data_IF_465531147153
#
_entry.id   IF_465531147153
#
_cell.length_a   1.000
_cell.length_b   1.000
_cell.length_c   1.000
_cell.angle_alpha   90.00
_cell.angle_beta   90.00
_cell.angle_gamma   90.00
#
_symmetry.space_group_name_H-M   'P 1'
#
loop_
_entity.id
_entity.type
_entity.pdbx_description
1 polymer ?
#
# COMPACT_ATOMS: atom_id res chain seq x y z
N UNK A 1 -4.78 -2.81 24.08
CA UNK A 1 -4.23 -3.98 23.38
C UNK A 1 -4.88 -5.90 24.02
N UNK A 2 -4.33 -5.66 25.04
CA UNK A 2 -4.91 -6.77 25.54
C UNK A 2 -6.31 -6.85 25.31
N UNK A 3 -7.31 -5.67 25.84
CA UNK A 3 -8.69 -6.05 25.95
C UNK A 3 -8.94 -5.73 24.66
N UNK A 4 -8.14 -6.10 23.58
CA UNK A 4 -8.57 -5.95 22.18
C UNK A 4 -8.48 -7.38 21.70
N UNK A 5 -7.56 -7.42 21.64
CA UNK A 5 -7.43 -9.11 21.36
C UNK A 5 -6.99 -10.08 22.25
N UNK A 6 -6.80 -9.95 23.47
CA UNK A 6 -6.82 -11.16 24.56
C UNK A 6 -5.20 -11.33 25.18
N UNK A 7 -4.70 -10.96 24.00
CA UNK A 7 -3.05 -11.43 24.64
C UNK A 7 -1.79 -10.26 24.01
N UNK A 8 -0.90 -10.33 24.43
CA UNK A 8 0.25 -9.73 23.92
C UNK A 8 1.35 -10.62 23.93
N UNK A 9 2.58 -9.74 23.30
CA UNK A 9 4.06 -10.37 22.90
C UNK A 9 4.07 -10.60 24.42
N UNK A 10 5.01 -11.49 25.22
CA UNK A 10 5.80 -11.21 25.71
C UNK A 10 6.96 -10.68 25.79
N UNK A 11 8.37 -10.93 26.81
CA UNK A 11 9.10 -9.46 26.61
C UNK A 11 10.11 -10.60 25.87
N UNK A 12 9.86 -11.51 25.94
CA UNK A 12 10.76 -12.64 25.62
C UNK A 12 10.83 -13.10 24.08
N UNK A 13 9.59 -12.82 23.57
CA UNK A 13 9.12 -12.85 22.07
C UNK A 13 9.26 -11.80 21.30
N UNK A 14 9.19 -10.53 22.34
CA UNK A 14 9.45 -9.05 21.55
C UNK A 14 11.26 -9.47 21.27
N UNK A 15 11.89 -9.90 21.90
CA UNK A 15 13.62 -9.91 21.72
C UNK A 15 14.20 -10.71 20.66
N UNK A 16 13.63 -11.73 20.30
CA UNK A 16 14.04 -12.52 19.35
C UNK A 16 14.62 -12.22 17.91
N UNK A 17 14.17 -10.73 17.71
CA UNK A 17 14.71 -10.13 16.30
C UNK A 17 15.66 -8.82 16.65
N UNK A 18 16.39 -8.91 17.58
CA UNK A 18 16.92 -7.53 18.18
C UNK A 18 18.50 -8.51 18.37
N UNK A 19 19.60 -8.76 17.50
CA UNK A 19 20.66 -9.40 18.13
C UNK A 19 21.31 -8.28 17.72
N UNK A 20 22.10 -7.31 19.06
CA UNK A 20 22.74 -7.08 19.34
C UNK A 20 22.59 -6.10 20.77
N UNK A 21 23.40 -6.55 22.15
CA UNK A 21 23.52 -5.90 23.34
C UNK A 21 23.26 -4.20 23.22
N UNK A 22 22.35 -3.97 23.26
CA UNK A 22 21.92 -2.55 23.47
C UNK A 22 20.67 -2.15 24.78
N UNK A 23 21.76 -1.62 25.46
CA UNK A 23 21.20 -1.15 27.21
C UNK A 23 19.26 -1.04 27.02
N UNK A 24 18.91 -2.10 28.13
CA UNK A 24 17.64 -2.08 28.49
C UNK A 24 17.07 -1.06 28.84
N UNK A 25 16.07 0.18 27.73
CA UNK A 25 15.21 0.88 28.37
C UNK A 25 14.33 0.10 28.12
N UNK A 26 13.06 0.33 29.04
CA UNK A 26 11.74 -0.77 28.76
C UNK A 26 11.01 0.33 27.55
N UNK A 27 11.62 -0.12 26.68
CA UNK A 27 10.94 0.29 25.43
C UNK A 27 9.50 -1.08 25.18
N UNK A 28 8.35 -0.48 25.54
CA UNK A 28 7.32 -0.93 25.03
C UNK A 28 7.07 -0.90 23.98
N UNK A 29 7.28 -2.10 22.68
CA UNK A 29 7.42 -3.03 21.34
C UNK A 29 5.85 -1.64 20.67
N UNK A 30 6.44 -1.13 20.27
CA UNK A 30 5.37 -0.36 19.15
C UNK A 30 4.36 -1.23 18.35
N UNK A 31 4.69 -2.13 18.35
CA UNK A 31 3.61 -3.03 17.94
C UNK A 31 3.75 -4.67 18.02
N UNK A 32 3.05 -5.95 17.28
CA UNK A 32 3.80 -7.03 17.53
C UNK A 32 4.37 -7.54 16.22
N UNK A 33 5.49 -8.56 16.40
CA UNK A 33 5.87 -9.22 15.10
C UNK A 33 4.81 -10.25 14.18
N UNK A 34 4.62 -9.92 13.30
CA UNK A 34 4.03 -10.28 12.53
C UNK A 34 4.22 -11.93 12.22
N UNK A 35 5.29 -12.59 12.89
CA UNK A 35 5.31 -13.96 12.78
C UNK A 35 5.12 -14.69 14.34
N UNK A 36 5.23 -13.25 15.41
CA UNK A 36 3.96 -13.69 16.31
C UNK A 36 2.35 -13.78 16.41
N UNK A 37 2.14 -13.07 15.32
CA UNK A 37 0.43 -12.85 14.89
C UNK A 37 0.15 -14.22 14.15
N UNK A 38 0.93 -14.48 13.30
CA UNK A 38 1.26 -16.09 12.67
C UNK A 38 0.94 -17.16 13.59
N UNK A 39 1.83 -17.15 14.60
CA UNK A 39 1.93 -18.01 15.58
C UNK A 39 0.43 -18.50 16.49
N UNK A 40 0.01 -17.48 16.95
CA UNK A 40 -1.11 -17.13 18.01
C UNK A 40 -2.84 -16.86 17.06
N UNK A 41 -2.72 -16.57 15.68
CA UNK A 41 -4.22 -16.21 15.17
C UNK A 41 -3.91 -16.59 13.64
N UNK A 42 -3.36 -17.59 13.45
CA UNK A 42 -3.01 -18.27 12.05
C UNK A 42 -4.58 -19.28 11.65
N UNK A 43 -5.06 -20.22 12.41
CA UNK A 43 -6.33 -20.79 12.89
C UNK A 43 -7.43 -20.19 13.76
N UNK A 44 -8.54 -19.42 13.14
CA UNK A 44 -9.76 -19.56 14.30
C UNK A 44 -10.18 -21.43 14.49
N UNK A 45 -10.29 -21.07 16.06
CA UNK A 45 -10.94 -22.55 16.50
C UNK A 45 -12.45 -22.68 15.57
N UNK A 46 -12.50 -24.37 14.83
CA UNK A 46 -14.50 -24.36 14.65
C UNK A 46 -15.21 -23.70 15.50
N UNK A 47 -14.76 -24.58 16.94
CA UNK A 47 -16.12 -24.19 18.23
C UNK A 47 -16.30 -22.96 18.44
N UNK A 48 -15.75 -21.58 17.53
CA UNK A 48 -15.17 -20.29 18.47
C UNK A 48 -16.78 -19.40 18.62
N UNK A 49 -16.33 -19.23 20.03
CA UNK A 49 -17.83 -18.10 20.26
C UNK A 49 -17.44 -16.89 19.23
N UNK A 50 -18.14 -16.16 18.98
CA UNK A 50 -18.68 -14.95 18.08
C UNK A 50 -17.85 -13.45 18.67
N UNK A 51 -17.08 -13.50 19.95
CA UNK A 51 -15.92 -12.69 20.36
C UNK A 51 -14.85 -13.25 19.50
N UNK A 52 -14.87 -14.43 19.87
CA UNK A 52 -12.99 -14.97 19.35
C UNK A 52 -12.97 -14.98 17.66
N UNK A 53 -14.29 -15.17 17.29
CA UNK A 53 -14.35 -15.14 15.72
C UNK A 53 -13.83 -13.12 15.40
N UNK A 54 -14.91 -12.45 16.10
CA UNK A 54 -14.52 -11.20 15.99
C UNK A 54 -13.23 -10.99 16.27
N UNK A 55 -12.23 -10.91 17.69
CA UNK A 55 -10.93 -11.19 17.73
C UNK A 55 -10.17 -11.54 16.40
N UNK A 56 -10.33 -12.85 16.32
CA UNK A 56 -9.38 -13.31 14.74
C UNK A 56 -9.33 -12.54 13.63
N UNK A 57 -10.96 -12.22 13.06
CA UNK A 57 -11.02 -11.11 12.43
C UNK A 57 -10.55 -9.50 12.39
N UNK A 58 -9.99 -8.83 13.61
CA UNK A 58 -9.70 -8.15 13.83
C UNK A 58 -8.21 -8.18 13.31
N UNK A 59 -7.53 -8.98 13.79
CA UNK A 59 -6.44 -9.50 14.41
C UNK A 59 -5.89 -9.79 12.49
N UNK A 60 -6.58 -10.35 11.73
CA UNK A 60 -6.51 -10.66 10.30
C UNK A 60 -6.24 -8.84 9.80
N UNK A 61 -7.59 -8.34 9.98
CA UNK A 61 -7.21 -7.28 9.62
C UNK A 61 -6.44 -6.40 9.54
N UNK A 62 -6.18 -6.34 11.16
CA UNK A 62 -4.82 -5.50 11.76
C UNK A 62 -3.21 -6.10 10.83
N UNK A 63 -3.70 -7.08 11.02
CA UNK A 63 -2.36 -8.09 10.08
C UNK A 63 -2.20 -6.98 8.52
N UNK A 64 -3.23 -7.40 7.88
CA UNK A 64 -3.41 -6.84 5.93
C UNK A 64 -3.18 -5.51 6.33
N UNK A 65 -3.68 -4.66 7.37
CA UNK A 65 -3.80 -3.03 7.41
C UNK A 65 -2.24 -2.97 7.46
N UNK A 66 -1.36 -3.57 8.25
CA UNK A 66 -0.02 -2.74 8.69
C UNK A 66 1.01 -3.93 7.66
N UNK A 67 0.75 -4.44 7.13
CA UNK A 67 1.76 -5.82 5.58
C UNK A 67 1.32 -4.97 4.34
N UNK A 68 -0.12 -4.10 4.15
CA UNK A 68 -0.34 -4.22 2.53
C UNK A 68 0.04 -2.63 2.82
N UNK A 69 -0.89 -2.05 3.52
CA UNK A 69 -1.82 -0.72 3.28
C UNK A 69 -0.43 0.41 4.04
N UNK A 70 0.15 0.35 5.15
CA UNK A 70 0.93 0.83 6.28
C UNK A 70 2.54 0.21 6.59
N UNK A 71 3.09 -0.36 5.87
CA UNK A 71 4.30 -1.48 6.49
C UNK A 71 5.23 -0.40 6.73
N UNK A 72 6.00 -0.76 7.55
CA UNK A 72 6.65 0.03 8.04
C UNK A 72 8.23 -0.19 6.82
N UNK A 73 9.31 0.80 7.52
CA UNK A 73 10.56 0.40 6.38
C UNK A 73 11.55 -0.59 6.76
N UNK A 74 10.74 -0.96 7.93
CA UNK A 74 11.88 -2.78 8.83
C UNK A 74 10.41 -4.16 7.80
N UNK A 75 9.16 -3.84 8.21
CA UNK A 75 8.21 -4.91 7.45
C UNK A 75 8.28 -5.81 8.15
N UNK A 76 8.60 -6.13 9.35
CA UNK A 76 8.67 -7.08 10.61
C UNK A 76 7.23 -7.26 11.54
N UNK A 77 7.10 -5.79 11.97
CA UNK A 77 5.87 -5.69 12.93
C UNK A 77 4.61 -5.01 12.58
N UNK A 78 3.65 -5.36 13.40
CA UNK A 78 2.28 -4.48 12.57
C UNK A 78 2.14 -3.94 14.25
N UNK A 79 1.97 -2.42 14.08
CA UNK A 79 2.02 -1.30 14.89
C UNK A 79 0.89 -1.36 15.10
N UNK A 80 0.66 -1.16 17.13
CA UNK A 80 -0.63 -1.22 17.36
C UNK A 80 -1.58 -0.19 17.08
N UNK A 81 -1.30 1.29 16.66
CA UNK A 81 -1.93 1.86 16.30
C UNK A 81 -2.77 1.84 15.14
N UNK A 82 -2.52 0.98 14.54
CA UNK A 82 -3.71 0.38 13.37
C UNK A 82 -4.75 -0.58 14.15
N UNK A 83 -4.14 -1.19 15.01
CA UNK A 83 -4.80 -1.88 15.89
C UNK A 83 -6.35 -0.89 16.71
N UNK A 84 -6.07 -0.18 16.73
CA UNK A 84 -6.91 1.01 17.79
C UNK A 84 -7.68 1.71 16.27
N UNK A 85 -7.45 1.82 15.28
CA UNK A 85 -8.83 2.13 14.13
C UNK A 85 -9.72 0.93 14.09
N UNK A 86 -9.25 -0.30 14.56
CA UNK A 86 -10.04 -1.82 14.19
C UNK A 86 -11.29 -1.81 15.42
N UNK A 87 -11.01 -0.87 16.33
CA UNK A 87 -12.15 -1.05 17.78
C UNK A 87 -13.69 -1.28 17.28
N UNK A 88 -13.68 -0.55 16.01
CA UNK A 88 -14.92 -0.19 15.58
C UNK A 88 -15.34 -1.12 14.36
N UNK A 89 -16.47 -1.97 13.83
CA UNK A 89 -15.69 -2.46 12.81
C UNK A 89 -16.44 -1.57 11.84
N UNK A 90 -18.01 -1.24 12.01
CA UNK A 90 -18.30 -0.37 11.42
C UNK A 90 -17.91 0.91 11.44
N UNK A 91 -16.76 1.04 11.35
CA UNK A 91 -16.03 2.78 10.88
C UNK A 91 -16.25 2.63 10.06
N UNK A 92 -16.25 3.98 9.13
CA UNK A 92 -16.13 4.42 7.76
C UNK A 92 -14.48 4.89 7.28
N UNK A 93 -14.00 4.17 7.17
CA UNK A 93 -12.26 4.93 6.89
C UNK A 93 -12.24 4.95 5.61
N UNK A 94 -11.46 6.38 5.03
CA UNK A 94 -11.33 6.40 3.76
C UNK A 94 -9.45 5.62 3.69
N UNK A 95 -9.49 4.38 3.67
CA UNK A 95 -8.16 3.73 3.44
C UNK A 95 -7.71 3.76 2.44
N UNK A 96 -7.97 4.56 1.12
CA UNK A 96 -6.91 4.70 -0.03
C UNK A 96 -6.29 6.25 0.42
N UNK A 97 -7.56 7.18 0.64
CA UNK A 97 -6.70 8.42 0.90
C UNK A 97 -5.57 8.43 2.19
N UNK A 98 -5.65 7.79 3.39
CA UNK A 98 -4.75 7.34 4.04
C UNK A 98 -3.99 6.89 3.68
N UNK A 99 -3.77 5.65 2.84
CA UNK A 99 -2.73 4.60 2.23
C UNK A 99 -1.66 5.85 1.70
N UNK A 100 -2.45 5.96 0.94
CA UNK A 100 -1.60 7.98 0.00
C UNK A 100 -0.94 8.48 0.70
N UNK A 101 -1.82 8.96 1.76
CA UNK A 101 -1.27 10.12 2.72
C UNK A 101 0.56 9.54 3.31
N UNK A 102 0.27 8.06 3.92
CA UNK A 102 1.26 7.41 4.18
C UNK A 102 2.56 7.53 3.55
N UNK A 103 2.06 6.57 1.94
CA UNK A 103 3.10 6.49 1.18
C UNK A 103 3.97 7.97 1.07
N UNK A 104 3.12 9.16 0.53
CA UNK A 104 3.75 10.54 0.38
C UNK A 104 4.84 11.06 1.76
N UNK A 105 4.72 10.60 2.72
CA UNK A 105 4.91 10.81 3.68
C UNK A 105 6.56 9.97 3.85
N UNK A 106 6.45 8.56 3.40
CA UNK A 106 7.75 7.41 3.56
C UNK A 106 8.58 8.24 2.28
N UNK A 107 7.99 8.50 1.04
CA UNK A 107 8.48 9.38 -0.08
C UNK A 107 9.83 10.39 0.24
N UNK A 108 9.03 11.06 0.71
CA UNK A 108 9.65 12.41 1.69
C UNK A 108 10.40 12.39 2.80
N UNK A 109 10.38 11.23 3.36
CA UNK A 109 11.22 10.80 4.78
C UNK A 109 12.19 10.21 3.43
N UNK A 110 12.01 9.42 2.36
CA UNK A 110 13.19 8.67 1.80
C UNK A 110 13.91 9.62 1.05
N UNK A 111 13.31 10.18 0.49
CA UNK A 111 14.19 11.57 -0.42
C UNK A 111 15.64 12.83 0.48
N UNK A 112 14.76 13.05 1.89
CA UNK A 112 15.74 13.86 2.98
C UNK A 112 16.56 13.17 3.76
N UNK A 113 16.76 11.61 3.22
CA UNK A 113 17.54 11.13 4.40
C UNK A 113 18.96 10.76 3.79
N UNK A 114 19.72 10.90 4.51
CA UNK A 114 20.99 11.42 4.23
C UNK A 114 22.00 9.60 4.58
N UNK A 115 21.59 8.77 4.88
CA UNK A 115 21.53 7.47 5.30
C UNK A 115 21.49 6.34 4.23
N UNK A 116 22.35 5.60 3.89
CA UNK A 116 22.40 4.35 3.12
C UNK A 116 21.69 3.16 3.50
N UNK A 117 21.25 3.08 4.42
CA UNK A 117 20.71 1.89 5.30
C UNK A 117 19.25 1.22 5.68
N UNK A 118 18.81 2.59 4.76
CA UNK A 118 16.94 2.66 6.01
C UNK A 118 15.94 2.40 4.38
N UNK A 119 15.41 0.65 4.64
CA UNK A 119 14.51 0.71 3.86
C UNK A 119 13.27 1.93 3.98
N UNK A 120 12.35 1.63 2.94
CA UNK A 120 11.25 3.18 2.10
C UNK A 120 9.90 1.91 3.01
N UNK A 121 9.20 2.80 3.67
CA UNK A 121 8.02 2.63 4.55
C UNK A 121 6.76 2.65 3.20
N UNK A 122 5.59 2.42 3.85
CA UNK A 122 4.43 2.35 2.44
C UNK A 122 4.20 1.36 1.26
N UNK A 123 2.70 1.70 0.67
CA UNK A 123 2.66 0.54 0.33
C UNK A 123 3.31 0.68 -1.42
N UNK A 124 4.81 -0.48 -1.21
CA UNK A 124 5.43 -0.21 -2.68
C UNK A 124 4.62 -1.26 -3.64
N UNK A 125 3.67 -2.25 -3.23
CA UNK A 125 2.94 -2.43 -4.54
C UNK A 125 2.29 -1.78 -4.92
N UNK A 126 1.43 -0.67 -4.64
CA UNK A 126 0.96 0.52 -5.22
C UNK A 126 1.64 1.21 -6.26
N UNK A 127 2.72 1.76 -5.20
CA UNK A 127 3.72 1.98 -6.22
C UNK A 127 4.16 1.39 -7.61
N UNK A 128 4.42 0.38 -7.39
CA UNK A 128 5.28 -0.32 -8.42
C UNK A 128 4.10 -0.77 -9.50
N UNK A 129 2.79 -0.75 -9.43
CA UNK A 129 2.21 -1.03 -10.19
C UNK A 129 1.67 0.13 -11.15
N UNK A 130 1.45 1.37 -10.09
CA UNK A 130 1.45 2.46 -10.66
C UNK A 130 2.10 3.25 -11.80
N UNK A 131 3.71 2.83 -11.34
CA UNK A 131 5.10 3.25 -12.02
C UNK A 131 5.08 1.69 -13.33
N UNK A 132 4.46 0.39 -13.26
CA UNK A 132 4.67 -0.30 -14.75
C UNK A 132 3.28 0.58 -15.48
N UNK A 133 2.06 0.61 -15.29
CA UNK A 133 1.68 1.31 -15.57
C UNK A 133 1.58 1.99 -16.62
N UNK A 134 2.79 2.98 -16.52
CA UNK A 134 3.02 4.38 -16.62
C UNK A 134 4.10 4.64 -17.46
N UNK A 135 4.88 3.65 -17.00
CA UNK A 135 6.69 3.82 -17.63
C UNK A 135 7.12 2.83 -17.68
N UNK A 136 7.84 2.44 -18.79
CA UNK A 136 8.59 1.28 -19.42
C UNK A 136 9.51 1.16 -18.47
N UNK A 137 9.83 1.70 -17.38
CA UNK A 137 10.96 1.42 -16.34
C UNK A 137 10.46 0.13 -15.41
N UNK A 138 11.42 -0.64 -15.04
CA UNK A 138 11.78 -1.55 -14.68
C UNK A 138 10.53 -2.71 -14.61
N UNK A 139 9.63 -2.29 -15.79
CA UNK A 139 8.31 -3.35 -15.96
C UNK A 139 8.61 -4.56 -16.45
N UNK A 140 8.71 -5.38 -14.81
CA UNK A 140 8.08 -7.12 -15.45
C UNK A 140 7.04 -7.29 -16.57
N UNK A 141 7.78 -8.60 -17.24
CA UNK A 141 6.81 -9.43 -18.23
C UNK A 141 5.54 -9.82 -17.53
N UNK A 142 4.13 -9.53 -17.88
CA UNK A 142 3.24 -10.26 -17.41
C UNK A 142 3.11 -10.88 -17.96
N UNK A 143 3.14 -12.77 -17.50
CA UNK A 143 3.35 -13.94 -17.65
C UNK A 143 2.38 -14.61 -17.96
N UNK A 144 1.12 -14.19 -16.80
CA UNK A 144 -0.20 -15.17 -17.22
C UNK A 144 -0.99 -13.71 -17.13
N UNK A 145 -1.97 -13.59 -18.00
CA UNK A 145 -2.99 -12.81 -17.73
C UNK A 145 -3.97 -14.12 -17.99
N UNK A 146 -4.68 -14.55 -16.38
CA UNK A 146 -5.19 -15.66 -16.31
C UNK A 146 -7.41 -14.82 -15.91
N UNK A 147 -7.89 -14.56 -17.15
CA UNK A 147 -9.10 -13.85 -16.39
C UNK A 147 -9.78 -15.06 -15.64
N UNK A 148 -10.72 -14.63 -14.88
CA UNK A 148 -10.88 -15.34 -13.40
C UNK A 148 -12.14 -16.17 -14.04
N UNK A 149 -11.44 -17.10 -13.21
CA UNK A 149 -12.98 -18.45 -13.87
C UNK A 149 -13.67 -17.77 -12.70
N UNK A 150 -15.08 -18.42 -13.04
CA UNK A 150 -16.33 -19.01 -12.39
C UNK A 150 -15.37 -19.50 -10.80
N UNK A 151 -15.60 -19.10 -9.72
CA UNK A 151 -15.48 -19.51 -8.67
C UNK A 151 -16.80 -20.93 -8.18
N UNK A 152 -16.58 -21.54 -7.41
CA UNK A 152 -17.03 -22.82 -7.09
C UNK A 152 -18.84 -22.55 -7.04
N UNK A 153 -19.30 -21.44 -6.82
CA UNK A 153 -20.77 -20.76 -6.96
C UNK A 153 -20.88 -19.94 -8.31
N UNK A 154 -20.60 -20.29 -9.18
CA UNK A 154 -20.76 -19.46 -10.59
C UNK A 154 -20.78 -17.83 -10.50
N UNK A 155 -20.42 -17.26 -9.43
CA UNK A 155 -19.99 -15.62 -9.23
C UNK A 155 -18.93 -15.30 -9.86
N UNK A 156 -19.78 -14.36 -11.00
CA UNK A 156 -18.58 -13.78 -12.02
C UNK A 156 -17.29 -12.71 -11.16
N UNK A 157 -16.54 -12.70 -10.83
CA UNK A 157 -15.45 -12.11 -10.04
C UNK A 157 -14.60 -11.17 -10.86
N UNK A 158 -15.13 -9.73 -10.15
CA UNK A 158 -14.48 -8.40 -11.08
C UNK A 158 -13.35 -8.11 -10.47
N UNK A 159 -12.19 -8.17 -11.23
CA UNK A 159 -10.66 -8.11 -10.67
C UNK A 159 -10.50 -6.41 -10.98
N UNK A 160 -9.46 -5.92 -9.97
CA UNK A 160 -8.94 -4.67 -10.05
C UNK A 160 -8.05 -4.11 -11.03
N UNK A 161 -7.43 -3.40 -11.49
CA UNK A 161 -6.61 -2.97 -12.60
C UNK A 161 -4.99 -3.66 -12.15
N UNK A 162 -4.53 -4.10 -11.36
CA UNK A 162 -3.58 -4.77 -10.47
C UNK A 162 -3.46 -5.58 -10.70
N UNK A 163 -4.62 -6.75 -11.46
CA UNK A 163 -5.09 -7.70 -11.75
C UNK A 163 -3.41 -8.43 -12.58
N UNK A 164 -3.46 -7.92 -13.62
CA UNK A 164 -2.77 -7.68 -14.89
C UNK A 164 -1.38 -8.26 -14.32
N UNK A 165 -1.09 -7.72 -12.90
CA UNK A 165 0.28 -7.99 -11.94
C UNK A 165 0.30 -8.70 -11.16
N UNK A 166 -0.15 -10.08 -11.08
CA UNK A 166 -0.63 -10.66 -10.53
C UNK A 166 0.49 -12.17 -10.39
N UNK A 167 0.82 -11.96 -11.48
CA UNK A 167 2.05 -13.20 -12.17
C UNK A 167 2.36 -12.50 -13.16
N UNK A 168 3.91 -12.18 -12.37
CA UNK A 168 4.90 -11.25 -13.57
C UNK A 168 6.46 -12.40 -13.55
N UNK A 169 6.80 -12.39 -14.21
CA UNK A 169 7.88 -12.84 -14.42
C UNK A 169 9.17 -12.60 -13.64
N UNK A 170 10.02 -13.50 -13.23
CA UNK A 170 10.79 -13.27 -12.48
C UNK A 170 11.81 -12.12 -12.82
N UNK A 171 12.43 -11.46 -11.80
CA UNK A 171 13.11 -10.63 -12.00
C UNK A 171 14.97 -11.11 -10.90
N UNK A 172 15.92 -10.79 -11.55
CA UNK A 172 17.07 -10.95 -11.16
C UNK A 172 17.06 -10.29 -9.19
N UNK A 173 17.68 -10.99 -8.44
CA UNK A 173 17.83 -10.47 -7.05
C UNK A 173 19.41 -9.87 -7.15
N UNK A 174 19.54 -9.34 -7.92
CA UNK A 174 20.97 -8.50 -7.98
C UNK A 174 20.46 -7.34 -7.98
N UNK A 175 20.62 -6.45 -7.31
CA UNK A 175 20.03 -5.37 -7.00
C UNK A 175 21.39 -4.23 -7.69
N UNK A 176 22.43 -4.38 -7.64
CA UNK A 176 23.36 -3.44 -8.41
C UNK A 176 23.01 -3.44 -10.18
N UNK A 177 23.36 -4.70 -10.71
CA UNK A 177 22.34 -4.89 -11.71
C UNK A 177 21.32 -4.55 -12.27
N UNK A 178 19.94 -4.69 -10.73
CA UNK A 178 18.80 -3.86 -11.40
C UNK A 178 18.82 -1.84 -11.29
N UNK A 179 19.59 -1.78 -10.15
CA UNK A 179 19.65 -0.29 -10.36
C UNK A 179 20.78 0.18 -11.70
N UNK A 180 21.64 -0.22 -12.21
CA UNK A 180 21.82 0.25 -13.17
C UNK A 180 21.12 0.29 -14.47
N UNK A 181 20.11 -0.95 -14.63
CA UNK A 181 19.01 -0.85 -15.73
C UNK A 181 18.50 0.19 -15.52
N UNK A 182 17.56 0.16 -14.13
CA UNK A 182 16.70 1.39 -14.27
C UNK A 182 17.19 2.48 -14.58
N UNK A 183 17.98 2.98 -14.21
CA UNK A 183 19.02 3.80 -14.31
C UNK A 183 19.19 4.40 -15.90
N UNK A 184 19.54 3.66 -16.70
CA UNK A 184 19.63 3.27 -18.14
C UNK A 184 18.35 3.44 -19.16
N UNK A 185 17.40 2.69 -18.33
CA UNK A 185 16.17 2.95 -19.23
C UNK A 185 15.36 4.24 -18.75
N UNK A 186 15.32 5.01 -17.48
CA UNK A 186 15.11 6.05 -17.23
C UNK A 186 16.07 7.01 -17.95
N UNK A 187 17.25 6.80 -18.10
CA UNK A 187 18.30 8.36 -19.01
C UNK A 187 17.70 8.07 -20.53
N UNK A 188 16.82 6.59 -20.89
CA UNK A 188 16.53 6.66 -22.42
C UNK A 188 15.02 6.84 -22.95
N UNK A 189 14.32 6.95 -21.53
CA UNK A 189 12.75 7.36 -21.46
C UNK A 189 12.48 8.53 -22.49
N UNK A 190 10.84 7.81 -23.27
CA UNK A 190 11.04 9.24 -24.01
C UNK A 190 9.38 9.69 -23.72
N UNK A 191 8.93 10.87 -23.70
CA UNK A 191 7.68 11.70 -23.70
C UNK A 191 6.48 10.64 -24.38
N UNK A 192 6.55 10.06 -25.84
CA UNK A 192 5.59 8.89 -26.29
C UNK A 192 5.51 7.89 -25.54
N UNK A 193 6.61 6.88 -24.98
CA UNK A 193 6.93 6.00 -23.79
C UNK A 193 5.85 6.21 -22.83
N UNK A 194 5.62 7.45 -22.32
CA UNK A 194 5.11 7.88 -21.01
C UNK A 194 3.32 7.74 -21.10
N UNK A 195 2.69 6.51 -21.12
CA UNK A 195 1.51 6.35 -20.79
C UNK A 195 0.72 7.48 -19.95
N UNK A 196 0.11 8.10 -19.51
CA UNK A 196 -0.60 9.17 -18.67
C UNK A 196 -2.02 9.04 -18.18
N UNK A 197 -2.74 7.55 -19.27
CA UNK A 197 -3.75 7.36 -19.39
C UNK A 197 -3.76 5.77 -19.34
N UNK A 198 -3.42 5.04 -18.56
CA UNK A 198 -3.23 3.81 -19.09
C UNK A 198 -5.20 2.97 -18.12
N UNK A 199 -5.64 3.52 -18.15
CA UNK A 199 -6.94 3.77 -17.87
C UNK A 199 -7.81 4.29 -18.52
N UNK A 200 -7.66 4.88 -19.70
CA UNK A 200 -8.33 5.87 -20.79
C UNK A 200 -9.84 5.09 -20.96
N UNK A 201 -10.98 6.18 -21.15
CA UNK A 201 -11.82 5.42 -21.44
C UNK A 201 -12.25 3.95 -22.49
N UNK A 202 -12.51 2.89 -21.68
CA UNK A 202 -13.66 2.04 -22.61
C UNK A 202 -12.96 1.04 -23.48
N UNK A 203 -12.11 1.13 -24.34
CA UNK A 203 -11.64 0.26 -25.13
C UNK A 203 -10.28 -0.40 -25.43
N UNK A 204 -9.34 0.60 -24.46
CA UNK A 204 -8.22 0.02 -24.66
C UNK A 204 -7.35 -1.05 -23.87
N UNK A 205 -8.25 -1.45 -22.88
CA UNK A 205 -7.96 -2.51 -22.21
C UNK A 205 -7.53 -3.75 -22.36
N UNK A 206 -8.37 -3.98 -23.46
CA UNK A 206 -8.58 -5.72 -23.99
C UNK A 206 -9.78 -5.81 -23.21
N UNK A 207 -10.64 -5.69 -22.92
CA UNK A 207 -11.63 -6.25 -22.73
C UNK A 207 -12.12 -7.72 -23.37
N UNK A 208 -11.84 -9.11 -22.69
CA UNK A 208 -12.83 -10.11 -23.35
C UNK A 208 -14.31 -9.55 -23.06
N UNK A 209 -15.38 -10.30 -23.21
CA UNK A 209 -16.78 -9.81 -22.59
C UNK A 209 -16.88 -10.87 -21.41
N UNK A 210 -15.68 -11.39 -21.27
CA UNK A 210 -15.22 -12.29 -19.56
C UNK A 210 -14.98 -11.76 -18.57
N UNK A 211 -13.78 -10.42 -19.02
CA UNK A 211 -13.07 -9.52 -17.87
C UNK A 211 -13.90 -8.07 -17.83
N UNK A 212 -15.13 -7.98 -17.01
CA UNK A 212 -15.52 -7.57 -15.79
C UNK A 212 -14.59 -6.46 -14.82
N UNK A 213 -13.78 -5.43 -15.02
CA UNK A 213 -13.52 -4.05 -14.11
C UNK A 213 -14.46 -4.31 -12.79
N UNK A 214 -13.95 -4.77 -11.45
CA UNK A 214 -13.97 -4.10 -9.96
C UNK A 214 -15.00 -2.95 -10.16
N UNK A 215 -16.42 -2.85 -10.21
CA UNK A 215 -17.10 -1.35 -9.83
C UNK A 215 -16.54 -0.70 -9.07
N UNK A 216 -15.92 -0.71 -8.14
CA UNK A 216 -15.25 -0.34 -6.80
C UNK A 216 -14.03 0.72 -7.63
N UNK A 217 -13.56 -0.06 -8.81
CA UNK A 217 -12.36 1.01 -8.95
C UNK A 217 -12.90 2.46 -9.90
N UNK A 218 -13.88 2.66 -9.98
CA UNK A 218 -14.44 4.04 -10.33
C UNK A 218 -15.45 4.19 -9.43
N UNK A 219 -15.44 4.15 -8.56
CA UNK A 219 -15.92 4.58 -7.29
C UNK A 219 -16.14 5.83 -6.66
N UNK A 220 -16.55 7.20 -6.44
CA UNK A 220 -15.63 8.11 -5.98
C UNK A 220 -15.20 9.06 -6.76
N UNK A 221 -15.58 8.80 -8.10
CA UNK A 221 -14.91 9.02 -9.55
C UNK A 221 -14.78 10.83 -9.43
N UNK A 222 -15.61 11.54 -9.26
CA UNK A 222 -16.56 12.94 -8.32
C UNK A 222 -15.39 13.46 -7.81
N UNK A 223 -14.60 13.00 -7.04
CA UNK A 223 -13.63 13.25 -6.01
C UNK A 223 -12.43 13.30 -6.21
N UNK A 224 -11.68 12.52 -7.67
CA UNK A 224 -10.34 12.60 -7.83
C UNK A 224 -9.64 13.53 -8.36
N UNK A 225 -10.68 14.98 -8.73
CA UNK A 225 -10.36 16.00 -8.74
C UNK A 225 -10.00 17.24 -7.99
N UNK A 226 -10.79 16.87 -6.96
CA UNK A 226 -10.57 17.41 -5.63
C UNK A 226 -9.30 18.05 -4.52
N UNK A 227 -9.32 19.00 -4.45
CA UNK A 227 -7.85 19.43 -3.54
C UNK A 227 -8.39 19.45 -2.28
N UNK A 228 -7.95 18.59 -2.14
CA UNK A 228 -8.59 18.27 -0.53
C UNK A 228 -7.28 17.68 0.33
N UNK A 229 -7.32 18.04 1.64
CA UNK A 229 -6.08 17.47 2.92
C UNK A 229 -6.35 15.46 2.55
N UNK A 230 -5.68 15.06 2.96
CA UNK A 230 -5.66 13.56 3.03
C UNK A 230 -5.22 13.44 4.21
N UNK A 231 -5.59 12.46 5.01
CA UNK A 231 -5.41 12.33 6.36
C UNK A 231 -5.20 10.70 6.67
N UNK A 232 -4.12 10.65 7.30
CA UNK A 232 -3.67 9.65 7.82
C UNK A 232 -2.63 9.80 9.41
N UNK A 233 -3.83 9.93 9.94
CA UNK A 233 -3.46 9.30 11.64
C UNK A 233 -2.86 10.69 12.35
N UNK A 234 -1.68 10.56 12.42
CA UNK A 234 -0.81 11.87 12.35
C UNK A 234 -0.10 12.27 11.31
N UNK A 235 -0.23 11.83 9.94
CA UNK A 235 0.19 12.36 9.04
C UNK A 235 -1.24 13.17 8.35
N UNK A 236 -0.99 14.60 7.50
CA UNK A 236 -1.84 14.80 6.69
C UNK A 236 -0.70 15.68 5.10
N UNK A 237 -1.30 15.32 4.22
CA UNK A 237 -0.55 15.52 3.26
C UNK A 237 -1.75 15.82 2.41
N UNK A 238 -1.24 17.09 1.04
CA UNK A 238 -2.51 17.41 0.25
C UNK A 238 -2.64 16.23 -1.49
N UNK A 239 -3.82 16.36 -1.35
CA UNK A 239 -4.10 15.88 -2.82
C UNK A 239 -3.96 16.81 -3.66
N UNK A 240 -3.45 16.71 -4.79
CA UNK A 240 -3.21 18.43 -5.31
C UNK A 240 -3.29 17.91 -7.14
N UNK A 241 -4.29 17.40 -7.68
CA UNK A 241 -4.35 16.88 -8.76
C UNK A 241 -3.77 17.86 -10.46
N UNK A 242 -4.62 18.97 -9.89
CA UNK A 242 -3.72 20.02 -10.87
C UNK A 242 -1.99 20.22 -11.20
N UNK A 243 -1.52 19.66 -10.20
CA UNK A 243 -0.17 19.81 -10.92
C UNK A 243 -0.06 18.17 -11.67
N UNK A 244 -1.13 17.30 -12.17
CA UNK A 244 -0.75 15.92 -12.45
C UNK A 244 -2.22 15.46 -13.31
N UNK A 245 -2.33 16.50 -13.59
CA UNK A 245 -3.51 16.98 -14.86
C UNK A 245 -3.93 15.46 -15.95
N UNK A 246 -2.41 15.72 -16.46
CA UNK A 246 -2.38 14.90 -17.53
C UNK A 246 -2.86 13.43 -17.37
N UNK A 247 -2.49 12.81 -16.05
CA UNK A 247 -2.68 11.69 -14.89
C UNK A 247 -4.70 11.52 -15.76
N UNK A 248 -5.27 12.17 -15.52
CA UNK A 248 -6.89 12.48 -15.68
C UNK A 248 -7.54 12.80 -16.89
N UNK A 249 -6.51 13.13 -17.91
CA UNK A 249 -6.68 13.27 -19.19
C UNK A 249 -7.10 14.95 -19.78
N UNK A 250 -6.28 15.30 -18.65
CA UNK A 250 -6.86 16.76 -18.34
C UNK A 250 -5.80 17.69 -19.31
N UNK A 251 -5.31 19.02 -19.95
CA UNK A 251 -4.44 19.55 -20.39
C UNK A 251 -3.87 20.14 -18.58
N UNK A 252 -2.48 19.85 -18.77
CA UNK A 252 -1.76 20.46 -17.60
C UNK A 252 -1.13 22.13 -17.83
N UNK A 253 -1.81 23.10 -17.04
CA UNK A 253 -1.39 24.10 -17.13
C UNK A 253 -0.13 24.22 -16.39
N UNK A 254 0.44 25.56 -16.23
CA UNK A 254 1.45 25.88 -14.99
C UNK A 254 1.04 25.99 -13.50
N UNK A 255 1.63 24.92 -13.01
CA UNK A 255 0.83 24.89 -11.79
C UNK A 255 0.69 26.46 -10.69
N UNK A 256 -0.30 26.63 -10.49
CA UNK A 256 0.01 27.75 -9.35
C UNK A 256 1.22 28.07 -8.33
N UNK A 257 1.56 29.01 -7.60
CA UNK A 257 2.38 29.16 -6.71
C UNK A 257 2.28 27.96 -5.58
N UNK A 258 3.01 27.64 -5.18
CA UNK A 258 3.40 27.02 -4.07
C UNK A 258 2.82 27.27 -2.61
N UNK A 259 1.89 26.96 -1.90
CA UNK A 259 1.40 27.29 -0.72
C UNK A 259 2.35 26.13 0.18
N UNK A 260 2.91 26.50 0.93
CA UNK A 260 4.21 25.95 2.11
C UNK A 260 3.06 25.68 3.31
N UNK A 261 2.46 24.41 2.89
CA UNK A 261 1.49 23.68 3.90
C UNK A 261 2.40 23.15 5.49
N UNK A 262 3.51 23.26 4.96
CA UNK A 262 4.32 22.11 5.96
C UNK A 262 4.47 22.72 7.56
N UNK A 263 4.40 23.97 7.33
CA UNK A 263 4.90 25.32 8.90
C UNK A 263 3.05 25.27 9.60
N UNK A 264 2.37 25.11 8.50
CA UNK A 264 0.80 24.88 9.34
C UNK A 264 0.41 23.97 9.79
N UNK A 265 0.19 22.47 9.04
CA UNK A 265 -0.26 21.63 9.53
C UNK A 265 0.29 20.63 10.19
N UNK A 266 2.15 21.00 10.07
CA UNK A 266 2.66 19.93 10.88
C UNK A 266 3.12 19.87 12.42
N UNK A 267 2.38 21.04 12.71
CA UNK A 267 2.91 21.67 14.04
C UNK A 267 1.92 21.09 15.39
#
# INVERSE_FOLDING_TARGET
MIALIGMAPTEAEADVEEGEEKKKRERKAAGAAFTWIQTHFATCPPDATDDVIQTHARVYMWYVVSRTLFPDSTGKNAPWMWLKVLTVFDSKWSWGSATLTYLYRQLDDACCRITDSAGIGGNMLLLSVWSWERLPVGRPKSVRFNPWYEDEHDELRCPTWAYKWDVVSEMTNDVNLMYQKYVAELDTITPEQVEWQPYGADDRLGYTPEFRINPMCFRDRDLWLMRCPLICNWAIEFHLPHRVFRQFGLFQPHPPEWVDTDKALHR
#
